data_IF_059046896237
#
_entry.id   IF_059046896237
#
_cell.length_a   1.000
_cell.length_b   1.000
_cell.length_c   1.000
_cell.angle_alpha   90.00
_cell.angle_beta   90.00
_cell.angle_gamma   90.00
#
_symmetry.space_group_name_H-M   'P 1'
#
loop_
_entity.id
_entity.type
_entity.pdbx_description
1 polymer ?
#
# COMPACT_ATOMS: atom_id res chain seq x y z
N UNK A 1 -21.53 -8.52 17.32
CA UNK A 1 -21.23 -7.77 16.23
C UNK A 1 -21.19 -9.45 15.61
N UNK A 2 -21.78 -9.16 14.61
CA UNK A 2 -22.50 -10.52 13.63
C UNK A 2 -21.40 -11.13 12.67
N UNK A 3 -21.29 -12.41 12.88
CA UNK A 3 -20.17 -13.34 11.95
C UNK A 3 -20.89 -13.29 10.85
N UNK A 4 -21.61 -13.15 10.08
CA UNK A 4 -21.41 -12.65 8.73
C UNK A 4 -21.32 -11.25 8.23
N UNK A 5 -21.29 -10.24 9.13
CA UNK A 5 -20.83 -8.80 8.85
C UNK A 5 -19.54 -8.86 9.12
N UNK A 6 -18.56 -9.91 9.37
CA UNK A 6 -17.07 -9.20 10.29
C UNK A 6 -16.39 -10.75 8.29
N UNK A 7 -17.18 -11.27 7.91
CA UNK A 7 -16.70 -11.85 6.94
C UNK A 7 -17.03 -11.26 5.34
N UNK A 8 -17.98 -10.60 5.79
CA UNK A 8 -18.19 -9.62 5.02
C UNK A 8 -17.06 -8.09 4.48
N UNK A 9 -16.72 -8.06 5.20
CA UNK A 9 -16.03 -6.82 5.88
C UNK A 9 -14.76 -7.37 5.71
N UNK A 10 -13.68 -8.12 6.21
CA UNK A 10 -12.85 -9.25 5.60
C UNK A 10 -12.39 -9.36 4.08
N UNK A 11 -13.48 -9.87 3.12
CA UNK A 11 -13.11 -9.76 2.08
C UNK A 11 -13.61 -8.49 1.16
N UNK A 12 -14.13 -7.77 1.72
CA UNK A 12 -14.20 -6.05 0.43
C UNK A 12 -14.37 -5.42 2.28
N UNK A 13 -12.90 -5.05 2.81
CA UNK A 13 -12.54 -4.15 3.37
C UNK A 13 -12.72 -2.78 2.58
N UNK A 14 -13.26 -1.81 3.59
CA UNK A 14 -13.35 -0.47 2.92
C UNK A 14 -12.17 0.29 2.48
N UNK A 15 -12.12 1.41 1.80
CA UNK A 15 -10.63 1.84 1.53
C UNK A 15 -9.62 2.16 2.83
N UNK A 16 -10.68 3.19 3.58
CA UNK A 16 -10.27 3.63 4.98
C UNK A 16 -9.60 2.76 5.67
N UNK A 17 -10.14 0.80 5.95
CA UNK A 17 -9.38 -0.22 6.68
C UNK A 17 -8.20 -0.57 6.20
N UNK A 18 -8.01 -0.83 4.49
CA UNK A 18 -6.82 -0.48 3.77
C UNK A 18 -5.23 0.06 3.94
N UNK A 19 -6.19 1.32 3.88
CA UNK A 19 -5.59 2.75 4.59
C UNK A 19 -4.71 2.78 5.77
N UNK A 20 -5.56 2.20 6.86
CA UNK A 20 -5.16 2.58 7.81
C UNK A 20 -4.37 1.35 8.37
N UNK A 21 -4.60 0.27 7.73
CA UNK A 21 -4.06 -0.99 7.80
C UNK A 21 -2.47 -0.78 7.05
N UNK A 22 -2.46 -0.71 5.91
CA UNK A 22 -1.13 -0.54 5.40
C UNK A 22 -0.19 0.72 6.54
N UNK A 23 -0.76 1.87 6.90
CA UNK A 23 0.09 2.55 7.75
C UNK A 23 0.51 2.06 8.93
N UNK A 24 -0.23 1.48 9.37
CA UNK A 24 -0.21 0.64 10.67
C UNK A 24 1.29 -0.68 10.47
N UNK A 25 1.48 -1.08 9.49
CA UNK A 25 1.84 -2.10 9.12
C UNK A 25 3.66 -1.56 8.26
N UNK A 26 3.48 -0.18 7.65
CA UNK A 26 4.57 0.28 7.39
C UNK A 26 5.07 0.96 8.50
N UNK A 27 4.66 1.48 9.65
CA UNK A 27 5.08 1.85 10.78
C UNK A 27 5.57 1.05 11.79
N UNK A 28 5.10 -0.54 11.76
CA UNK A 28 5.66 -2.09 12.35
C UNK A 28 6.93 -2.20 11.70
N UNK A 29 7.00 -2.08 10.47
CA UNK A 29 8.33 -2.48 9.52
C UNK A 29 9.70 -1.39 9.70
N UNK A 30 8.90 0.18 9.48
CA UNK A 30 10.31 0.79 9.96
C UNK A 30 10.58 0.98 11.19
N UNK A 31 10.18 0.51 12.62
CA UNK A 31 10.21 -0.18 13.85
C UNK A 31 11.05 -1.23 13.75
N UNK A 32 10.64 -2.31 12.75
CA UNK A 32 11.70 -3.92 12.85
C UNK A 32 12.89 -3.28 12.49
N UNK A 33 12.83 -2.58 11.46
CA UNK A 33 14.50 -1.89 11.17
C UNK A 33 15.15 -1.41 11.75
N UNK A 34 14.89 -0.72 12.48
CA UNK A 34 15.47 0.38 13.39
C UNK A 34 15.84 -0.58 14.83
N UNK A 35 15.10 -1.67 15.02
CA UNK A 35 15.65 -2.38 15.99
C UNK A 35 16.30 -3.22 15.80
N UNK A 36 16.97 -3.54 14.46
CA UNK A 36 18.32 -4.01 13.80
C UNK A 36 18.92 -5.95 14.21
N UNK A 37 17.86 -6.49 14.86
CA UNK A 37 18.19 -8.12 14.97
C UNK A 37 16.58 -9.04 15.25
N UNK A 38 16.16 -8.15 14.04
CA UNK A 38 14.60 -9.33 13.51
C UNK A 38 14.98 -9.08 12.37
N UNK A 39 15.87 -9.89 11.21
CA UNK A 39 14.93 -9.09 9.59
C UNK A 39 14.32 -9.55 9.07
N UNK A 40 13.85 -11.03 9.57
CA UNK A 40 12.28 -12.01 8.97
C UNK A 40 11.25 -11.28 9.29
N UNK A 41 11.26 -10.71 10.33
CA UNK A 41 10.65 -10.07 10.97
C UNK A 41 9.94 -8.41 9.91
N UNK A 42 11.14 -7.58 9.78
CA UNK A 42 11.05 -6.74 8.80
C UNK A 42 10.68 -7.01 7.27
N UNK A 43 11.37 -8.10 6.61
CA UNK A 43 10.72 -8.43 5.73
C UNK A 43 9.22 -8.86 5.55
N UNK A 44 9.08 -9.75 6.41
CA UNK A 44 7.53 -10.11 6.36
C UNK A 44 6.89 -9.22 6.78
N UNK A 45 6.80 -8.55 7.42
CA UNK A 45 6.06 -6.99 6.94
C UNK A 45 6.38 -5.98 6.20
N UNK A 46 7.29 -6.04 5.42
CA UNK A 46 7.24 -5.67 4.62
C UNK A 46 6.38 -6.07 3.33
N UNK A 47 6.59 -7.12 2.87
CA UNK A 47 5.79 -8.20 1.79
C UNK A 47 3.82 -7.85 2.47
N UNK A 48 3.51 -8.21 3.69
CA UNK A 48 2.07 -7.62 4.42
C UNK A 48 1.93 -6.11 3.50
N UNK A 49 2.57 -4.83 4.22
CA UNK A 49 2.35 -3.98 3.54
C UNK A 49 2.20 -4.10 1.55
N UNK A 50 3.06 -4.64 1.29
CA UNK A 50 2.81 -4.40 -0.64
C UNK A 50 1.79 -5.34 -0.35
N UNK A 51 1.23 -6.51 -0.27
CA UNK A 51 0.26 -7.43 -0.51
C UNK A 51 -1.14 -6.56 0.11
N UNK A 52 -1.08 -5.70 0.76
CA UNK A 52 -2.02 -4.07 1.23
C UNK A 52 -2.40 -3.53 0.49
N UNK A 53 -1.56 -2.81 0.32
CA UNK A 53 -1.19 -1.93 -1.38
C UNK A 53 -1.19 -2.28 -2.47
N UNK A 54 -0.96 -3.51 -3.12
CA UNK A 54 -1.70 -3.93 -3.65
C UNK A 54 -3.63 -4.19 -4.12
N UNK A 55 -3.83 -5.03 -2.98
CA UNK A 55 -5.26 -5.00 -2.92
C UNK A 55 -5.93 -3.56 -3.22
N UNK A 56 -5.68 -2.64 -2.24
CA UNK A 56 -6.19 -1.12 -2.43
C UNK A 56 -6.24 -0.54 -3.76
N UNK A 57 -5.23 -0.95 -4.46
CA UNK A 57 -5.22 -0.64 -5.98
C UNK A 57 -6.13 -1.39 -6.95
N UNK A 58 -5.82 -2.87 -6.55
CA UNK A 58 -7.03 -3.86 -7.20
C UNK A 58 -8.64 -3.49 -7.05
N UNK A 59 -9.02 -2.72 -5.98
CA UNK A 59 -10.25 -2.64 -5.92
C UNK A 59 -10.75 -1.13 -5.77
N UNK A 60 -9.41 -0.62 -6.08
CA UNK A 60 -10.05 1.22 -5.72
C UNK A 60 -8.89 2.10 -6.70
N UNK A 61 -8.40 1.40 -7.51
CA UNK A 61 -7.04 2.25 -8.47
C UNK A 61 -8.04 2.20 -10.04
N UNK A 62 -8.19 3.28 -11.03
CA UNK A 62 -7.58 4.52 -10.75
C UNK A 62 -8.70 5.32 -10.02
N UNK A 63 -9.36 5.12 -9.73
CA UNK A 63 -10.83 5.87 -9.27
C UNK A 63 -10.86 6.78 -8.15
N UNK A 64 -10.23 5.75 -7.35
CA UNK A 64 -10.06 6.62 -5.96
C UNK A 64 -8.36 6.60 -5.13
N UNK A 65 -7.55 5.55 -5.65
CA UNK A 65 -6.46 5.54 -5.21
C UNK A 65 -5.51 5.38 -6.85
N UNK A 66 -4.25 5.49 -7.26
CA UNK A 66 -3.42 5.77 -8.19
C UNK A 66 -1.83 5.42 -7.71
N UNK A 67 -0.91 5.10 -8.97
CA UNK A 67 0.49 5.49 -8.38
C UNK A 67 0.46 6.57 -9.15
N UNK A 68 1.64 7.23 -8.48
CA UNK A 68 2.40 8.41 -8.76
C UNK A 68 3.64 8.58 -8.43
N UNK A 69 4.62 8.70 -9.91
CA UNK A 69 5.89 8.32 -9.73
C UNK A 69 6.64 9.61 -8.36
N UNK A 70 6.97 9.63 -7.21
CA UNK A 70 7.59 10.41 -5.89
C UNK A 70 9.25 10.89 -6.79
N UNK A 71 8.98 12.22 -7.16
CA UNK A 71 10.37 12.85 -8.00
C UNK A 71 10.98 13.32 -6.95
N UNK A 72 10.97 13.64 -5.72
CA UNK A 72 11.25 14.12 -4.55
C UNK A 72 11.61 13.47 -3.45
N UNK A 73 11.75 12.22 -3.80
CA UNK A 73 12.41 11.19 -2.79
C UNK A 73 13.94 11.48 -2.68
N UNK A 74 14.33 10.78 -1.51
CA UNK A 74 16.14 10.77 -1.09
C UNK A 74 16.27 9.27 -1.34
N UNK A 75 15.30 8.88 -1.83
CA UNK A 75 15.52 6.84 -1.86
C UNK A 75 16.48 6.66 -3.36
N UNK A 76 17.46 5.68 -3.00
CA UNK A 76 18.40 5.22 -4.21
C UNK A 76 17.74 4.21 -4.97
N UNK A 77 16.20 4.17 -4.69
CA UNK A 77 15.70 3.48 -6.09
C UNK A 77 14.37 3.94 -5.83
N UNK A 78 13.55 4.23 -6.79
CA UNK A 78 12.68 4.74 -7.65
C UNK A 78 11.53 4.30 -7.22
N UNK A 79 10.45 5.10 -6.61
CA UNK A 79 9.31 5.07 -5.72
C UNK A 79 7.90 5.07 -6.22
N UNK A 80 7.28 5.03 -6.29
CA UNK A 80 5.53 5.28 -6.40
C UNK A 80 5.26 5.22 -5.24
N UNK A 81 4.80 6.77 -4.95
CA UNK A 81 3.47 7.28 -4.13
C UNK A 81 1.92 6.36 -4.67
N UNK A 82 1.17 6.07 -3.63
CA UNK A 82 -0.44 5.46 -3.70
C UNK A 82 -1.07 6.67 -2.99
N UNK A 83 -0.83 7.35 -4.52
CA UNK A 83 -2.36 8.73 -4.17
C UNK A 83 -3.44 8.61 -3.84
N UNK A 84 -4.35 9.65 -3.20
CA UNK A 84 -5.39 9.48 -3.05
C UNK A 84 -5.94 10.68 -3.68
N UNK A 85 -7.05 10.07 -4.40
CA UNK A 85 -8.09 11.56 -5.19
C UNK A 85 -8.62 12.39 -4.06
N UNK A 86 -8.80 11.99 -3.40
CA UNK A 86 -9.71 12.67 -1.80
C UNK A 86 -8.97 12.29 -0.88
N UNK A 87 -9.08 12.95 0.13
CA UNK A 87 -8.26 12.36 1.45
C UNK A 87 -9.62 11.54 2.18
N UNK A 88 -8.70 10.11 2.82
CA UNK A 88 -9.54 9.48 3.33
C UNK A 88 -8.98 9.05 4.74
N UNK A 89 -9.76 9.07 5.21
CA UNK A 89 -9.33 9.15 6.74
C UNK A 89 -8.34 10.10 7.13
N UNK A 90 -8.06 11.04 6.85
CA UNK A 90 -7.26 12.36 7.55
C UNK A 90 -5.91 11.74 6.53
N UNK A 91 -5.74 10.61 5.46
CA UNK A 91 -4.38 10.46 4.84
C UNK A 91 -5.02 10.82 3.59
N UNK A 92 -3.55 11.43 3.11
CA UNK A 92 -3.44 12.15 1.44
C UNK A 92 -2.74 10.68 0.33
N UNK A 93 -2.71 9.61 1.27
CA UNK A 93 -1.57 8.54 0.20
C UNK A 93 -1.58 7.26 1.28
N UNK A 94 -1.41 6.30 0.34
CA UNK A 94 -1.22 4.64 1.39
C UNK A 94 0.38 4.21 1.02
N UNK A 95 1.26 5.15 1.46
CA UNK A 95 2.76 5.01 1.54
C UNK A 95 3.52 4.95 -0.04
N UNK A 96 4.53 4.68 0.23
CA UNK A 96 5.84 4.46 -0.89
C UNK A 96 5.32 2.98 -1.15
N UNK A 97 5.35 2.66 -2.32
CA UNK A 97 5.68 1.27 -3.20
C UNK A 97 6.88 1.18 -4.11
N UNK A 98 8.12 0.63 -3.91
CA UNK A 98 9.11 0.83 -4.80
C UNK A 98 8.79 0.16 -6.62
N UNK A 99 9.14 0.77 -6.93
CA UNK A 99 9.11 0.40 -8.46
C UNK A 99 9.14 -0.74 -9.00
N UNK A 100 10.40 -1.60 -8.38
CA UNK A 100 10.89 -2.91 -8.47
C UNK A 100 9.65 -3.95 -8.07
N UNK A 101 9.39 -3.37 -6.67
CA UNK A 101 8.57 -4.33 -6.19
C UNK A 101 6.50 -4.22 -6.80
N UNK A 102 6.69 -3.08 -7.32
CA UNK A 102 4.93 -2.94 -8.38
C UNK A 102 5.20 -3.71 -9.35
N UNK A 103 6.32 -4.15 -9.97
CA UNK A 103 6.89 -4.35 -11.47
C UNK A 103 6.43 -6.14 -10.81
N UNK A 104 7.27 -6.80 -9.37
CA UNK A 104 7.23 -7.98 -9.40
C UNK A 104 5.61 -9.00 -8.77
N UNK A 105 5.01 -7.51 -8.68
CA UNK A 105 3.57 -8.10 -7.82
C UNK A 105 2.56 -7.52 -8.98
N UNK A 106 2.44 -6.92 -10.05
CA UNK A 106 1.40 -6.35 -10.96
C UNK A 106 2.05 -6.31 -12.30
N UNK A 107 1.71 -6.56 -13.49
CA UNK A 107 1.69 -6.66 -14.79
C UNK A 107 1.94 -4.80 -15.21
N UNK A 108 2.89 -5.30 -16.47
CA UNK A 108 2.60 -3.60 -16.67
C UNK A 108 1.58 -2.74 -17.21
N UNK A 109 0.30 -3.80 -17.68
CA UNK A 109 -0.86 -2.95 -17.70
C UNK A 109 -1.48 -2.66 -16.95
N UNK A 110 -1.44 -3.39 -15.93
CA UNK A 110 -1.98 -3.30 -14.75
C UNK A 110 -1.24 -1.72 -13.66
N UNK A 111 -0.02 -2.11 -13.67
CA UNK A 111 0.81 -0.46 -13.48
C UNK A 111 0.59 0.66 -14.12
N UNK A 112 0.54 0.50 -16.12
CA UNK A 112 0.11 1.94 -16.61
C UNK A 112 -1.67 2.55 -16.17
N UNK A 113 -2.86 1.20 -16.07
CA UNK A 113 -3.89 1.51 -15.38
C UNK A 113 -4.48 2.21 -14.36
N UNK A 114 -3.17 1.77 -13.42
CA UNK A 114 -3.46 2.36 -11.63
C UNK A 114 -2.43 3.85 -11.67
N UNK A 115 -1.82 4.17 -12.62
CA UNK A 115 -1.53 5.52 -12.83
C UNK A 115 -2.51 6.61 -13.07
N UNK A 116 -2.53 7.67 -12.65
CA UNK A 116 -3.28 8.97 -12.92
C UNK A 116 -3.07 9.13 -14.25
N UNK A 117 -4.25 9.53 -15.60
CA UNK A 117 -3.87 9.60 -16.87
C UNK A 117 -3.55 11.14 -16.66
#
# INVERSE_FOLDING_TARGET
MNSEFRVTTLLNPSPEQLIDEIHAVNHAWKVALDFGDIPALAESLQEMKTRLQVRLLRQYAPDRVYLALDQETASEEPLYGLRLKEPIAGHTDAAHLPVRVAKDHLSPELIERFKEL
#
